data_IF_232012273059
#
_entry.id   IF_232012273059
#
_cell.length_a   1.000
_cell.length_b   1.000
_cell.length_c   1.000
_cell.angle_alpha   90.00
_cell.angle_beta   90.00
_cell.angle_gamma   90.00
#
_symmetry.space_group_name_H-M   'P 1'
#
loop_
_entity.id
_entity.type
_entity.pdbx_description
1 polymer ?
#
# COMPACT_ATOMS: atom_id res chain seq x y z
N UNK A 1 -38.41 3.16 3.68
CA UNK A 1 -37.08 2.76 3.13
C UNK A 1 -36.45 2.87 3.64
N UNK A 2 -35.84 1.52 3.31
CA UNK A 2 -35.28 0.14 3.82
C UNK A 2 -33.79 0.83 3.90
N UNK A 3 -32.71 1.20 4.73
CA UNK A 3 -31.07 1.42 4.77
C UNK A 3 -30.64 0.50 4.05
N UNK A 4 -29.91 1.04 2.84
CA UNK A 4 -28.99 -0.13 2.23
C UNK A 4 -28.10 -0.53 3.14
N UNK A 5 -27.25 -1.72 3.08
CA UNK A 5 -25.68 -2.27 3.87
C UNK A 5 -24.96 -0.91 3.87
N UNK A 6 -24.62 -0.08 2.90
CA UNK A 6 -23.71 0.72 2.55
C UNK A 6 -24.26 2.23 3.64
N UNK A 7 -25.49 2.38 4.12
CA UNK A 7 -26.18 3.52 4.99
C UNK A 7 -25.24 3.21 6.30
N UNK A 8 -24.93 4.22 6.97
CA UNK A 8 -24.39 3.77 8.92
C UNK A 8 -23.80 5.00 9.08
N UNK A 9 -23.75 5.08 10.71
CA UNK A 9 -23.13 5.99 11.54
C UNK A 9 -21.55 5.36 11.90
N UNK A 10 -20.90 6.69 11.24
CA UNK A 10 -19.53 6.54 11.45
C UNK A 10 -18.41 6.86 12.42
N UNK A 11 -17.92 6.54 12.59
CA UNK A 11 -17.22 7.03 14.53
C UNK A 11 -16.31 8.19 14.17
N UNK A 12 -17.17 9.26 14.70
CA UNK A 12 -16.71 10.61 15.08
C UNK A 12 -16.11 11.05 16.29
N UNK A 13 -15.24 12.20 16.21
CA UNK A 13 -15.08 12.58 17.65
C UNK A 13 -15.83 13.18 18.78
N UNK A 14 -15.49 13.24 19.65
CA UNK A 14 -16.02 13.70 20.80
C UNK A 14 -16.96 14.95 20.49
N UNK A 15 -18.57 15.06 20.47
CA UNK A 15 -19.11 16.58 19.95
C UNK A 15 -19.38 16.49 18.43
N UNK A 16 -19.02 15.38 17.65
CA UNK A 16 -19.72 15.15 16.18
C UNK A 16 -20.48 13.90 16.26
N UNK A 17 -21.18 14.16 15.73
CA UNK A 17 -21.89 13.05 14.86
C UNK A 17 -21.97 12.50 13.24
N UNK A 18 -21.34 11.25 12.79
CA UNK A 18 -21.37 11.41 11.51
C UNK A 18 -22.29 10.54 10.58
N UNK A 19 -22.93 10.66 9.19
CA UNK A 19 -23.66 9.34 9.15
C UNK A 19 -23.43 9.65 7.79
N UNK A 20 -22.88 8.21 7.10
CA UNK A 20 -22.80 7.98 5.89
C UNK A 20 -24.02 7.18 4.74
N UNK A 21 -24.55 8.17 3.65
CA UNK A 21 -25.56 7.52 2.90
C UNK A 21 -24.90 7.29 1.35
N UNK A 22 -25.44 6.74 0.21
CA UNK A 22 -25.81 6.64 -0.99
C UNK A 22 -26.08 8.20 -1.50
N UNK A 23 -24.89 8.71 -2.01
CA UNK A 23 -25.71 9.61 -2.84
C UNK A 23 -26.44 9.97 -4.23
N UNK A 24 -27.39 10.43 -4.47
CA UNK A 24 -28.43 10.56 -5.39
C UNK A 24 -27.53 10.48 -6.82
N UNK A 25 -27.87 9.96 -8.00
CA UNK A 25 -27.39 9.69 -9.07
C UNK A 25 -26.54 8.40 -9.50
N UNK A 26 -25.79 8.16 -10.50
CA UNK A 26 -25.38 7.01 -11.13
C UNK A 26 -24.32 6.51 -9.73
N UNK A 27 -24.58 5.02 -9.79
CA UNK A 27 -23.40 4.19 -9.17
C UNK A 27 -22.15 3.98 -8.90
N UNK A 28 -21.90 4.58 -9.98
CA UNK A 28 -20.45 4.49 -11.00
C UNK A 28 -20.03 6.01 -11.05
N UNK A 29 -18.38 6.35 -10.71
CA UNK A 29 -18.08 5.66 -9.78
C UNK A 29 -18.96 5.88 -8.33
N UNK A 30 -18.18 4.71 -7.35
CA UNK A 30 -18.86 4.64 -5.93
C UNK A 30 -18.42 5.68 -5.40
N UNK A 31 -19.33 6.48 -4.62
CA UNK A 31 -19.27 7.46 -3.71
C UNK A 31 -20.33 7.69 -2.54
N UNK A 32 -19.94 8.39 -1.62
CA UNK A 32 -20.88 8.31 -0.29
C UNK A 32 -21.15 9.69 0.13
N UNK A 33 -22.14 9.74 -0.10
CA UNK A 33 -22.33 11.31 1.24
C UNK A 33 -22.05 11.15 2.38
N UNK A 34 -21.58 11.99 2.79
CA UNK A 34 -21.28 11.56 5.06
C UNK A 34 -21.59 13.24 5.37
N UNK A 35 -22.35 12.80 5.68
CA UNK A 35 -22.90 14.29 7.18
C UNK A 35 -22.44 13.98 8.05
N UNK A 36 -22.02 15.41 8.59
CA UNK A 36 -21.31 15.74 9.90
C UNK A 36 -22.28 16.55 10.33
N UNK A 37 -22.32 16.13 11.72
CA UNK A 37 -23.44 17.00 12.50
C UNK A 37 -22.27 17.38 14.01
N UNK A 38 -22.06 18.66 14.05
CA UNK A 38 -20.57 19.32 14.87
C UNK A 38 -21.72 19.70 16.05
N UNK A 39 -21.43 20.10 17.34
CA UNK A 39 -22.23 20.59 18.52
C UNK A 39 -20.65 20.87 19.25
N UNK A 40 -19.95 22.10 19.50
CA UNK A 40 -19.25 22.49 20.28
C UNK A 40 -18.84 23.58 20.62
N UNK A 41 -18.75 24.11 22.03
CA UNK A 41 -18.28 25.26 22.25
C UNK A 41 -19.48 25.68 22.29
N UNK A 42 -20.79 25.77 22.29
CA UNK A 42 -22.02 26.59 22.03
C UNK A 42 -22.11 27.01 20.20
N UNK A 43 -21.48 26.13 19.69
CA UNK A 43 -21.92 26.54 18.32
C UNK A 43 -22.63 25.33 17.98
N UNK A 44 -23.12 25.06 16.60
CA UNK A 44 -23.55 24.08 15.87
C UNK A 44 -23.46 24.39 14.14
N UNK A 45 -22.57 23.27 13.76
CA UNK A 45 -22.27 22.91 12.37
C UNK A 45 -22.79 21.96 11.80
N UNK A 46 -22.91 21.68 10.33
CA UNK A 46 -23.40 20.90 9.69
C UNK A 46 -22.62 20.94 8.29
N UNK A 47 -21.94 19.89 7.61
CA UNK A 47 -21.21 19.93 6.96
C UNK A 47 -21.87 18.42 6.24
N UNK A 48 -21.81 18.48 4.96
CA UNK A 48 -22.11 17.73 3.64
C UNK A 48 -20.87 17.44 2.78
N UNK A 49 -20.64 16.54 2.70
CA UNK A 49 -19.25 15.77 1.69
C UNK A 49 -19.56 14.87 0.88
N UNK A 50 -19.52 15.00 -0.52
CA UNK A 50 -18.90 13.78 -0.89
C UNK A 50 -17.32 13.03 -1.47
N UNK A 51 -17.41 12.28 -0.49
CA UNK A 51 -16.44 11.00 -0.54
C UNK A 51 -16.53 10.11 -2.12
N UNK A 52 -15.41 10.22 -2.72
CA UNK A 52 -15.41 9.10 -4.26
C UNK A 52 -13.74 8.53 -3.36
N UNK A 53 -13.68 7.72 -4.48
CA UNK A 53 -12.29 7.09 -4.78
C UNK A 53 -11.27 7.74 -5.41
N UNK A 54 -10.37 7.64 -5.12
CA UNK A 54 -9.23 8.28 -6.36
C UNK A 54 -8.80 7.24 -7.51
N UNK A 55 -8.82 8.16 -8.62
CA UNK A 55 -8.60 7.84 -9.60
C UNK A 55 -7.41 6.60 -10.16
N UNK A 56 -6.33 7.14 -9.30
CA UNK A 56 -4.84 6.25 -9.39
C UNK A 56 -5.23 4.73 -8.18
N UNK A 57 -4.81 4.15 -8.72
CA UNK A 57 -4.70 2.91 -8.27
C UNK A 57 -4.11 2.60 -6.93
N UNK A 58 -3.70 1.62 -6.27
CA UNK A 58 -3.28 1.93 -4.83
C UNK A 58 -2.73 2.87 -3.45
N UNK A 59 -1.39 2.72 -3.67
CA UNK A 59 -1.48 3.75 -2.77
C UNK A 59 -0.26 4.25 -3.20
N UNK A 60 -0.17 5.53 -3.39
CA UNK A 60 0.80 6.89 -4.15
C UNK A 60 2.27 6.54 -3.59
N UNK A 61 2.70 5.64 -3.33
CA UNK A 61 4.12 5.10 -2.33
C UNK A 61 4.68 4.42 -2.86
N UNK A 62 6.22 4.09 -3.00
CA UNK A 62 6.88 2.97 -3.62
C UNK A 62 6.93 1.38 -2.73
N UNK A 63 7.14 2.15 -0.97
CA UNK A 63 6.79 0.80 0.00
C UNK A 63 6.10 1.73 1.15
N UNK A 64 5.11 0.74 1.12
CA UNK A 64 3.83 0.98 2.36
C UNK A 64 4.54 -0.33 3.56
N UNK A 65 4.01 0.55 4.59
CA UNK A 65 3.97 -0.05 6.01
C UNK A 65 2.92 -0.20 6.40
N UNK A 66 2.32 -1.38 7.12
CA UNK A 66 1.38 -1.19 8.24
C UNK A 66 1.09 -0.42 9.52
N UNK A 67 2.52 -0.79 9.96
CA UNK A 67 2.84 -0.21 10.89
C UNK A 67 3.72 1.28 10.80
N UNK A 68 4.56 1.98 12.06
CA UNK A 68 5.43 2.52 12.20
C UNK A 68 6.63 1.41 11.81
N UNK A 69 7.66 1.99 11.12
CA UNK A 69 9.23 1.42 11.04
C UNK A 69 9.67 1.74 12.09
N UNK A 70 10.70 0.61 12.62
CA UNK A 70 11.71 0.33 13.46
C UNK A 70 12.77 1.14 13.34
N UNK A 71 13.57 1.81 14.18
CA UNK A 71 14.91 2.60 14.35
C UNK A 71 15.82 1.11 13.61
N UNK A 72 17.10 1.42 12.88
CA UNK A 72 17.88 0.26 13.09
C UNK A 72 17.95 -1.02 12.63
N UNK A 73 16.74 -0.75 11.50
CA UNK A 73 16.13 -1.54 10.76
C UNK A 73 16.89 -2.01 9.07
N UNK A 74 17.94 -0.70 8.53
CA UNK A 74 18.19 -0.76 7.45
C UNK A 74 19.54 -1.03 8.08
N UNK A 75 20.63 -1.79 7.58
CA UNK A 75 21.81 -2.07 7.98
C UNK A 75 22.58 -2.19 6.49
N UNK A 76 22.27 -2.51 5.63
CA UNK A 76 22.56 -2.80 4.16
C UNK A 76 22.31 -1.34 3.45
N UNK A 77 21.80 -1.54 2.23
CA UNK A 77 21.06 -0.33 1.28
C UNK A 77 19.89 -0.31 0.77
N UNK A 78 19.01 0.82 1.16
CA UNK A 78 17.61 0.71 0.83
C UNK A 78 17.82 2.28 -0.63
N UNK A 79 17.52 1.52 -1.82
CA UNK A 79 17.32 2.99 -2.75
C UNK A 79 15.96 2.82 -3.57
N UNK A 80 15.60 4.12 -3.53
CA UNK A 80 14.08 4.47 -3.56
C UNK A 80 13.98 5.32 -4.55
N UNK A 81 13.46 5.08 -6.04
CA UNK A 81 13.15 6.03 -7.39
C UNK A 81 12.15 6.38 -7.40
N UNK A 82 11.68 7.29 -7.12
CA UNK A 82 9.89 7.97 -7.19
C UNK A 82 9.85 8.53 -8.67
N UNK A 83 10.34 8.44 -9.51
CA UNK A 83 10.49 9.08 -10.98
C UNK A 83 10.23 7.20 -11.75
N UNK A 84 9.70 7.77 -12.91
CA UNK A 84 9.03 6.47 -13.53
C UNK A 84 10.67 7.02 -14.74
N UNK A 85 11.36 5.83 -15.20
CA UNK A 85 12.30 5.85 -16.29
C UNK A 85 11.35 5.85 -17.62
N UNK A 86 10.29 5.27 -17.76
CA UNK A 86 9.90 5.06 -19.00
C UNK A 86 8.44 6.16 -19.64
N UNK A 87 8.38 7.09 -18.34
CA UNK A 87 7.19 7.65 -18.44
C UNK A 87 7.28 8.93 -17.62
N UNK A 88 8.19 9.72 -18.12
CA UNK A 88 8.68 11.22 -17.51
C UNK A 88 7.21 12.15 -17.23
N UNK A 89 6.45 11.87 -17.87
CA UNK A 89 5.04 12.71 -17.45
C UNK A 89 4.67 12.04 -16.35
N UNK A 90 5.00 10.70 -15.68
CA UNK A 90 4.08 10.21 -14.76
C UNK A 90 4.74 11.30 -13.25
N UNK A 91 3.45 11.17 -12.23
CA UNK A 91 3.71 12.15 -11.35
C UNK A 91 4.35 11.53 -10.36
N UNK A 92 5.45 11.68 -9.64
CA UNK A 92 6.20 10.88 -8.72
C UNK A 92 5.47 10.23 -7.23
N UNK A 93 6.40 9.13 -7.53
CA UNK A 93 5.43 8.81 -6.12
C UNK A 93 6.42 8.90 -4.91
N UNK A 94 5.42 8.61 -3.71
CA UNK A 94 6.39 9.08 -2.46
C UNK A 94 7.48 7.61 -2.37
N UNK A 95 8.31 7.97 -1.32
CA UNK A 95 9.09 7.08 -0.99
C UNK A 95 8.66 6.40 0.01
N UNK A 96 7.93 6.51 0.80
CA UNK A 96 7.36 5.56 1.90
C UNK A 96 5.92 6.18 2.22
N UNK A 97 5.19 5.21 2.73
CA UNK A 97 3.69 5.85 3.16
C UNK A 97 3.34 4.85 4.24
N UNK A 98 3.04 5.14 5.43
CA UNK A 98 2.43 4.59 6.64
C UNK A 98 1.55 5.13 7.68
N UNK A 99 0.76 4.69 8.54
CA UNK A 99 -0.13 4.96 9.36
C UNK A 99 0.58 5.81 10.51
N UNK A 100 1.76 5.81 10.75
CA UNK A 100 2.51 7.14 11.30
C UNK A 100 2.39 8.47 10.86
N UNK A 101 2.96 9.50 11.25
CA UNK A 101 2.32 10.88 11.01
C UNK A 101 3.48 11.26 10.25
N UNK A 102 3.36 12.32 9.32
CA UNK A 102 5.15 12.51 8.12
C UNK A 102 6.05 12.70 8.58
N UNK A 103 6.29 13.63 9.93
CA UNK A 103 7.32 14.27 10.65
C UNK A 103 7.99 12.93 10.84
N UNK A 104 7.52 11.87 11.80
CA UNK A 104 7.70 10.51 12.49
C UNK A 104 8.68 9.73 11.28
N UNK A 105 8.23 9.69 10.07
CA UNK A 105 8.44 9.24 9.00
C UNK A 105 9.77 9.40 8.12
N UNK A 106 9.64 11.15 8.11
CA UNK A 106 11.17 11.61 8.04
C UNK A 106 11.89 11.47 8.80
N UNK A 107 11.77 11.85 10.13
CA UNK A 107 12.73 11.15 10.75
C UNK A 107 13.04 9.99 10.93
N UNK A 108 12.37 8.90 10.94
CA UNK A 108 12.94 7.80 10.02
C UNK A 108 14.11 7.34 9.03
N UNK A 109 13.71 7.84 7.99
CA UNK A 109 14.46 8.52 6.70
C UNK A 109 15.77 8.94 7.40
N UNK A 110 15.62 9.89 7.85
CA UNK A 110 16.81 10.55 8.73
C UNK A 110 18.04 10.05 9.95
N UNK A 111 16.79 9.00 10.31
CA UNK A 111 17.91 8.21 11.12
C UNK A 111 18.08 7.05 10.92
N UNK A 112 18.08 6.19 9.77
CA UNK A 112 18.73 5.60 9.08
C UNK A 112 20.36 6.05 7.76
N UNK A 113 20.04 7.17 7.94
CA UNK A 113 21.06 8.36 7.55
C UNK A 113 21.39 7.78 5.85
N UNK A 114 22.96 7.43 5.99
CA UNK A 114 23.70 6.84 4.32
C UNK A 114 23.10 5.42 4.11
N UNK A 115 22.24 4.46 5.00
CA UNK A 115 21.53 3.06 4.42
C UNK A 115 20.62 3.77 3.39
N UNK A 116 20.14 4.54 3.37
CA UNK A 116 18.69 5.19 2.80
C UNK A 116 19.51 6.22 1.31
N UNK A 117 18.64 5.81 -0.06
CA UNK A 117 19.05 6.61 -1.08
C UNK A 117 17.36 7.37 -1.27
N UNK A 118 17.40 8.23 -1.51
CA UNK A 118 15.70 8.41 -2.08
C UNK A 118 16.45 9.64 -3.10
N UNK A 119 15.55 9.28 -4.92
CA UNK A 119 15.40 10.30 -5.75
C UNK A 119 14.00 10.42 -6.22
N UNK A 120 14.13 11.69 -6.61
CA UNK A 120 12.65 12.07 -7.21
C UNK A 120 11.47 11.65 -6.64
N UNK A 121 11.57 11.43 -5.27
CA UNK A 121 10.85 10.84 -4.39
C UNK A 121 9.90 12.43 -3.73
N UNK A 122 8.74 12.29 -3.68
CA UNK A 122 7.54 13.11 -2.81
C UNK A 122 7.94 13.14 -1.39
N UNK A 123 7.71 13.87 -0.53
CA UNK A 123 7.97 13.71 0.67
C UNK A 123 7.07 12.20 1.08
N UNK A 124 7.20 12.13 2.38
CA UNK A 124 6.66 10.48 2.89
C UNK A 124 4.76 10.84 3.48
N UNK A 125 4.03 10.04 3.21
CA UNK A 125 2.34 10.32 3.09
C UNK A 125 1.93 9.37 4.37
N UNK A 126 1.18 10.16 5.25
CA UNK A 126 -0.20 9.41 6.37
C UNK A 126 -0.75 8.39 5.24
N UNK A 127 -0.66 7.00 5.56
CA UNK A 127 -1.92 6.72 4.67
C UNK A 127 -2.24 5.67 6.09
N UNK A 128 -3.88 5.61 5.57
CA UNK A 128 -4.23 4.22 6.51
C UNK A 128 -3.65 2.41 6.14
N UNK A 129 -3.57 2.04 7.07
CA UNK A 129 -3.32 0.28 6.51
C UNK A 129 -3.93 0.18 5.41
N UNK A 130 -3.35 -0.63 4.65
CA UNK A 130 -3.29 -1.18 3.46
C UNK A 130 -4.39 -2.19 3.22
N UNK A 131 -5.75 -2.22 2.51
CA UNK A 131 -7.07 -3.11 2.62
C UNK A 131 -6.13 -4.12 2.33
N UNK A 132 -5.25 -5.16 2.55
CA UNK A 132 -4.84 -5.80 2.35
C UNK A 132 -5.05 -7.93 2.85
N UNK A 133 -6.64 -7.49 3.73
CA UNK A 133 -7.25 -8.40 3.62
C UNK A 133 -8.44 -8.05 2.56
N UNK A 134 -9.06 -6.91 2.07
CA UNK A 134 -9.60 -6.65 1.06
C UNK A 134 -8.95 -6.99 -0.47
N UNK A 135 -7.69 -6.72 -0.43
CA UNK A 135 -6.69 -7.32 -1.53
C UNK A 135 -6.96 -8.73 -1.63
N UNK A 136 -6.36 -9.26 -0.59
CA UNK A 136 -6.68 -11.08 -0.28
C UNK A 136 -7.52 -11.55 -1.08
N UNK A 137 -8.81 -11.53 -0.26
CA UNK A 137 -9.99 -11.39 -0.75
C UNK A 137 -10.31 -11.78 -2.23
N UNK A 138 -9.74 -10.75 -2.88
CA UNK A 138 -10.33 -10.56 -4.30
C UNK A 138 -9.21 -11.38 -5.22
N UNK A 139 -7.97 -11.76 -4.44
CA UNK A 139 -6.94 -12.60 -5.07
C UNK A 139 -7.51 -13.37 -5.04
N UNK A 140 -8.06 -13.96 -3.98
CA UNK A 140 -8.81 -15.73 -3.25
C UNK A 140 -9.45 -15.67 -4.53
N UNK A 141 -10.92 -14.63 -5.34
CA UNK A 141 -11.98 -14.73 -5.67
C UNK A 141 -11.52 -15.08 -7.22
N UNK A 142 -10.26 -14.12 -7.16
CA UNK A 142 -9.85 -14.34 -8.66
C UNK A 142 -8.69 -15.75 -9.22
N UNK A 143 -9.05 -16.95 -8.11
CA UNK A 143 -8.13 -17.85 -8.73
C UNK A 143 -6.88 -17.81 -8.36
N UNK A 144 -6.27 -16.82 -7.66
CA UNK A 144 -4.87 -16.98 -7.89
C UNK A 144 -4.25 -18.56 -7.92
N UNK A 145 -2.91 -18.21 -8.88
CA UNK A 145 -2.40 -19.57 -8.74
C UNK A 145 -1.24 -19.67 -7.08
N UNK A 146 -2.07 -21.07 -6.61
CA UNK A 146 -0.84 -21.33 -5.18
C UNK A 146 0.44 -21.72 -5.90
N UNK A 147 1.36 -20.73 -5.36
CA UNK A 147 2.60 -21.05 -5.68
C UNK A 147 3.55 -21.58 -4.44
N UNK A 148 2.66 -23.47 -4.14
CA UNK A 148 3.39 -23.84 -3.40
C UNK A 148 4.81 -24.43 -3.34
N UNK A 149 5.46 -23.95 -4.77
CA UNK A 149 7.00 -24.45 -4.58
C UNK A 149 7.46 -23.09 -5.69
N UNK A 150 8.55 -22.18 -5.70
CA UNK A 150 8.94 -21.80 -6.59
C UNK A 150 9.87 -22.63 -7.44
N UNK A 151 10.04 -22.34 -8.82
CA UNK A 151 11.15 -22.75 -9.67
C UNK A 151 12.60 -22.76 -8.69
N UNK A 152 13.44 -23.54 -9.21
CA UNK A 152 14.82 -24.10 -8.39
C UNK A 152 15.86 -22.55 -8.99
N UNK A 153 15.69 -21.72 -9.82
CA UNK A 153 15.80 -20.96 -10.55
C UNK A 153 14.73 -20.38 -11.78
N UNK A 154 15.23 -18.62 -12.03
CA UNK A 154 14.30 -19.05 -13.93
C UNK A 154 13.19 -17.56 -13.12
N UNK A 155 12.33 -17.82 -14.25
CA UNK A 155 11.30 -16.34 -14.07
C UNK A 155 9.68 -17.34 -13.02
N UNK A 156 8.87 -16.67 -12.38
CA UNK A 156 8.07 -16.68 -11.81
C UNK A 156 6.86 -16.59 -12.85
N UNK A 157 5.82 -17.56 -12.84
CA UNK A 157 4.61 -17.25 -13.43
C UNK A 157 4.09 -16.07 -13.17
N UNK A 158 4.11 -15.59 -14.79
CA UNK A 158 3.54 -14.11 -14.34
C UNK A 158 2.04 -13.65 -14.26
N UNK A 159 1.52 -12.68 -13.46
CA UNK A 159 -0.02 -12.20 -13.42
C UNK A 159 -0.33 -11.78 -11.89
N UNK A 160 -1.03 -12.70 -11.45
CA UNK A 160 -1.22 -12.76 -9.95
C UNK A 160 -0.73 -14.27 -9.41
N UNK A 161 -0.14 -14.51 -8.27
CA UNK A 161 0.71 -15.49 -7.35
C UNK A 161 0.95 -15.15 -6.10
N UNK A 162 0.25 -16.18 -5.61
CA UNK A 162 0.15 -16.39 -4.12
C UNK A 162 1.14 -17.35 -2.91
N UNK A 163 1.51 -17.13 -2.55
CA UNK A 163 2.48 -17.63 -1.59
C UNK A 163 1.11 -17.90 0.00
N UNK A 164 1.24 -19.08 -0.01
CA UNK A 164 0.63 -19.49 1.54
C UNK A 164 1.98 -19.52 2.39
N UNK A 165 2.18 -18.53 3.79
CA UNK A 165 3.26 -18.69 4.02
C UNK A 165 4.39 -17.92 4.11
N UNK A 166 5.22 -18.21 4.46
CA UNK A 166 6.99 -17.78 4.26
C UNK A 166 7.34 -17.78 2.73
N UNK A 167 7.80 -17.35 2.59
CA UNK A 167 8.61 -17.19 1.12
C UNK A 167 10.00 -16.78 1.33
N UNK A 168 10.96 -18.55 0.75
CA UNK A 168 12.46 -17.76 1.25
C UNK A 168 13.31 -17.89 -0.45
N UNK A 169 13.96 -17.10 -1.10
CA UNK A 169 14.38 -16.94 -1.92
C UNK A 169 15.62 -17.25 -1.92
N UNK A 170 16.16 -18.57 -2.25
CA UNK A 170 17.73 -19.23 -2.19
C UNK A 170 18.42 -19.26 -3.42
N UNK A 171 17.68 -18.86 -4.45
CA UNK A 171 18.50 -18.92 -6.04
C UNK A 171 17.67 -17.67 -6.52
N UNK A 172 18.64 -17.16 -7.70
CA UNK A 172 17.99 -15.76 -8.28
C UNK A 172 16.59 -16.32 -8.83
N UNK A 173 15.73 -15.58 -9.14
CA UNK A 173 14.41 -15.41 -9.27
C UNK A 173 13.67 -14.12 -9.89
N UNK A 174 13.20 -13.82 -11.25
CA UNK A 174 12.58 -12.45 -11.93
C UNK A 174 11.29 -13.01 -11.97
N UNK A 175 10.52 -11.75 -11.98
CA UNK A 175 9.11 -12.16 -12.28
C UNK A 175 8.11 -10.95 -12.72
N UNK A 176 6.87 -10.72 -12.96
CA UNK A 176 6.06 -9.74 -13.08
C UNK A 176 4.67 -10.01 -12.71
N UNK A 177 3.78 -8.70 -12.37
CA UNK A 177 2.42 -8.67 -11.62
C UNK A 177 1.95 -8.73 -10.12
N UNK A 178 1.27 -9.56 -9.60
CA UNK A 178 1.59 -9.42 -7.86
C UNK A 178 1.38 -10.20 -7.57
N UNK A 179 2.46 -10.34 -6.84
CA UNK A 179 3.63 -11.33 -5.59
C UNK A 179 2.95 -11.11 -4.59
N UNK A 180 1.55 -12.09 -3.80
CA UNK A 180 1.05 -11.97 -2.38
C UNK A 180 1.80 -13.11 -1.59
N UNK A 181 2.64 -12.44 -0.53
CA UNK A 181 3.29 -13.15 0.54
C UNK A 181 2.09 -13.27 2.04
N UNK A 182 1.40 -14.88 1.81
CA UNK A 182 0.99 -14.36 3.40
C UNK A 182 2.11 -13.75 4.92
N UNK A 183 2.89 -14.31 4.48
CA UNK A 183 4.11 -14.52 5.52
C UNK A 183 5.10 -13.79 5.22
N UNK A 184 6.11 -14.14 5.88
CA UNK A 184 7.83 -13.44 5.43
C UNK A 184 7.98 -13.49 3.93
N UNK A 185 8.43 -12.65 3.39
CA UNK A 185 9.62 -12.70 2.53
C UNK A 185 10.61 -12.69 2.99
N UNK A 186 11.90 -13.99 2.89
CA UNK A 186 13.16 -13.71 2.88
C UNK A 186 14.29 -13.94 1.88
N UNK A 187 14.79 -13.15 2.18
CA UNK A 187 15.68 -12.96 0.49
C UNK A 187 17.09 -13.14 0.31
N UNK A 188 17.65 -14.23 0.03
CA UNK A 188 19.02 -14.74 0.70
C UNK A 188 19.64 -15.08 -0.29
N UNK A 189 19.39 -14.80 -2.37
CA UNK A 189 19.79 -14.44 -3.02
C UNK A 189 18.87 -13.12 -3.66
N UNK A 190 18.86 -13.30 -5.01
CA UNK A 190 18.31 -12.54 -5.96
C UNK A 190 16.65 -12.33 -6.36
N UNK A 191 16.09 -11.23 -6.17
CA UNK A 191 14.51 -11.36 -6.40
C UNK A 191 14.38 -9.69 -7.31
N UNK A 192 14.10 -9.86 -8.66
CA UNK A 192 13.99 -9.06 -9.31
C UNK A 192 12.83 -8.94 -10.09
N UNK A 193 11.17 -8.27 -9.83
CA UNK A 193 10.32 -8.13 -10.02
C UNK A 193 9.34 -6.94 -10.45
N UNK A 194 8.53 -7.32 -11.70
CA UNK A 194 8.19 -5.93 -12.00
C UNK A 194 6.40 -5.77 -11.53
N UNK A 195 6.00 -4.94 -10.96
CA UNK A 195 4.78 -4.92 -10.47
C UNK A 195 4.78 -4.76 -8.51
N UNK A 196 3.19 -5.31 -8.13
CA UNK A 196 3.35 -5.43 -6.65
C UNK A 196 3.71 -6.67 -6.37
N UNK A 197 4.94 -6.26 -4.93
CA UNK A 197 5.15 -7.10 -4.32
C UNK A 197 4.09 -6.49 -2.69
N UNK A 198 3.22 -7.98 -2.24
CA UNK A 198 2.99 -7.66 -1.36
C UNK A 198 3.71 -9.06 -0.16
N UNK A 199 4.17 -8.49 1.19
CA UNK A 199 4.52 -9.55 2.30
C UNK A 199 3.62 -9.47 3.46
N UNK A 200 2.92 -10.34 3.94
CA UNK A 200 2.01 -9.63 5.29
C UNK A 200 2.46 -9.99 6.69
N UNK A 201 4.12 -10.67 6.65
CA UNK A 201 4.07 -11.50 7.58
C UNK A 201 5.79 -10.40 7.80
N UNK A 202 6.23 -9.29 6.76
CA UNK A 202 7.52 -8.56 6.51
C UNK A 202 8.35 -9.21 5.23
N UNK A 203 9.25 -8.47 5.30
CA UNK A 203 10.95 -8.46 3.87
C UNK A 203 12.25 -8.47 4.85
N UNK A 204 12.83 -9.68 4.50
CA UNK A 204 14.05 -9.33 5.12
C UNK A 204 14.68 -10.13 3.75
N UNK A 205 15.67 -8.96 3.65
CA UNK A 205 17.17 -8.56 2.82
C UNK A 205 17.84 -9.26 3.41
N UNK A 206 18.58 -9.99 3.27
CA UNK A 206 20.14 -11.04 4.17
C UNK A 206 20.80 -10.22 3.36
N UNK A 207 22.15 -10.58 3.94
CA UNK A 207 23.78 -10.05 3.61
C UNK A 207 24.45 -10.70 2.46
N UNK A 208 24.01 -10.18 1.12
CA UNK A 208 24.68 -10.82 0.11
C UNK A 208 23.11 -10.91 -0.82
N UNK A 209 22.18 -10.45 -0.21
CA UNK A 209 20.63 -10.86 -0.81
C UNK A 209 20.24 -9.45 -1.61
N UNK A 210 19.69 -9.54 -2.60
CA UNK A 210 19.09 -8.38 -3.23
C UNK A 210 17.39 -8.50 -3.77
N UNK A 211 16.91 -7.17 -3.38
CA UNK A 211 15.43 -7.39 -3.74
C UNK A 211 15.10 -6.26 -5.10
N UNK A 212 15.12 -6.13 -5.92
CA UNK A 212 14.41 -5.40 -6.88
C UNK A 212 12.82 -5.23 -6.90
N UNK A 213 12.60 -3.98 -7.24
CA UNK A 213 10.62 -3.99 -7.52
C UNK A 213 11.09 -2.64 -8.57
N UNK A 214 10.38 -3.41 -9.77
CA UNK A 214 9.98 -2.11 -10.53
C UNK A 214 8.21 -1.83 -10.39
N UNK A 215 7.81 -0.80 -9.34
CA UNK A 215 6.50 -0.88 -9.03
C UNK A 215 6.01 -0.69 -7.81
N UNK A 216 5.94 -1.36 -6.69
CA UNK A 216 5.62 -0.88 -5.13
C UNK A 216 5.82 -2.14 -4.33
N UNK A 217 6.04 -2.39 -3.19
CA UNK A 217 6.19 -2.97 -1.78
C UNK A 217 5.50 -2.60 -0.82
N UNK A 218 4.25 -3.19 -0.50
CA UNK A 218 3.32 -3.28 0.66
C UNK A 218 4.00 -4.49 1.36
N UNK A 219 4.14 -3.79 2.86
CA UNK A 219 4.60 -4.71 3.93
C UNK A 219 3.67 -4.48 5.36
N UNK A 220 2.98 -5.11 5.91
CA UNK A 220 1.36 -4.77 6.44
C UNK A 220 0.90 -6.36 6.99
N UNK A 221 -0.02 -5.70 7.82
CA UNK A 221 -0.52 -6.94 9.04
C UNK A 221 -1.95 -7.47 8.45
N UNK A 222 -2.45 -8.93 8.10
CA UNK A 222 -3.15 -9.27 8.31
C UNK A 222 -3.71 -10.17 9.46
N UNK A 223 -3.08 -9.68 10.62
CA UNK A 223 -4.21 -10.17 11.93
C UNK A 223 -3.41 -11.55 12.35
N UNK A 224 -1.94 -11.55 12.72
CA UNK A 224 -1.48 -12.22 13.80
C UNK A 224 -0.96 -11.69 15.07
N UNK A 225 0.38 -12.28 15.60
CA UNK A 225 0.78 -11.75 16.70
C UNK A 225 2.03 -10.93 16.94
N UNK A 226 2.59 -11.12 16.15
CA UNK A 226 4.04 -9.65 15.56
C UNK A 226 3.58 -8.87 14.62
N UNK A 227 4.03 -7.55 14.83
CA UNK A 227 3.94 -6.40 14.13
C UNK A 227 5.10 -7.08 12.89
N UNK A 228 4.62 -6.68 11.10
CA UNK A 228 5.41 -7.37 10.36
C UNK A 228 6.67 -5.90 10.03
N UNK A 229 8.21 -6.92 9.66
CA UNK A 229 9.16 -6.28 10.59
C UNK A 229 9.94 -6.00 8.63
N UNK A 230 10.48 -5.13 8.25
CA UNK A 230 11.41 -4.87 7.07
C UNK A 230 12.90 -4.68 7.77
N UNK A 231 13.24 -5.70 7.26
CA UNK A 231 15.42 -5.46 7.70
C UNK A 231 15.53 -5.86 6.36
N UNK A 232 16.38 -5.01 6.77
CA UNK A 232 17.52 -4.73 5.33
C UNK A 232 18.80 -5.11 5.50
N UNK A 233 19.62 -5.91 5.46
CA UNK A 233 21.20 -6.61 5.26
C UNK A 233 21.63 -6.01 4.45
N UNK A 234 21.29 -6.86 3.41
CA UNK A 234 21.23 -6.90 1.96
C UNK A 234 20.99 -5.39 1.02
N UNK A 235 20.68 -5.78 -0.43
CA UNK A 235 20.20 -4.35 -1.32
C UNK A 235 18.87 -4.80 -1.10
N UNK A 236 18.03 -3.33 -0.77
CA UNK A 236 16.59 -3.44 -1.75
C UNK A 236 16.73 -1.97 -2.36
N UNK A 237 16.12 -2.45 -3.71
CA UNK A 237 16.04 -1.30 -4.48
C UNK A 237 14.53 -1.54 -5.09
N UNK A 238 14.14 0.25 -4.69
CA UNK A 238 12.24 0.44 -5.30
C UNK A 238 12.46 1.47 -6.80
N UNK A 239 12.08 0.82 -7.58
CA UNK A 239 11.74 1.93 -8.90
C UNK A 239 10.36 2.30 -9.21
N UNK A 240 9.68 3.15 -9.47
CA UNK A 240 8.37 3.71 -10.13
C UNK A 240 8.68 3.17 -11.65
N UNK A 241 7.13 2.52 -11.63
CA UNK A 241 6.83 1.36 -13.03
C UNK A 241 5.58 1.79 -12.75
N UNK A 242 4.80 2.97 -13.67
CA UNK A 242 3.65 3.15 -14.03
C UNK A 242 2.94 1.79 -14.57
N UNK A 243 3.54 1.64 -15.41
CA UNK A 243 2.93 1.07 -16.60
C UNK A 243 2.75 -0.52 -15.50
N UNK A 244 3.66 -0.50 -15.02
CA UNK A 244 3.94 -1.95 -14.52
C UNK A 244 2.48 -1.84 -13.04
N UNK A 245 2.02 -1.21 -12.20
CA UNK A 245 0.86 -0.73 -12.04
C UNK A 245 -0.25 -0.89 -12.35
N UNK A 246 -0.66 -0.11 -13.26
CA UNK A 246 -1.48 -0.03 -14.24
C UNK A 246 -1.93 -1.71 -15.01
N UNK A 247 -0.33 -2.03 -14.79
CA UNK A 247 -0.74 -3.97 -15.26
C UNK A 247 -1.41 -4.88 -14.48
N UNK A 248 -1.22 -4.57 -13.07
CA UNK A 248 -1.53 -4.75 -11.96
C UNK A 248 -3.04 -4.61 -11.76
N UNK A 249 -3.30 -3.54 -11.96
CA UNK A 249 -4.79 -3.15 -11.96
C UNK A 249 -5.80 -3.24 -12.59
N UNK A 250 -5.23 -3.80 -14.11
CA UNK A 250 -5.75 -4.53 -15.08
C UNK A 250 -6.12 -5.81 -14.70
N UNK A 251 -5.08 -6.83 -13.75
CA UNK A 251 -5.32 -8.11 -13.22
C UNK A 251 -6.30 -8.19 -12.39
N UNK A 252 -5.81 -7.61 -11.21
CA UNK A 252 -6.64 -7.69 -10.07
C UNK A 252 -6.67 -5.71 -10.07
N UNK A 253 -7.97 -5.58 -9.62
CA UNK A 253 -8.22 -3.74 -9.16
C UNK A 253 -7.63 -3.82 -8.32
N UNK A 254 -6.64 -2.78 -8.24
CA UNK A 254 -5.95 -2.50 -6.97
C UNK A 254 -7.01 -1.37 -5.73
N UNK A 255 -6.91 -1.44 -4.32
CA UNK A 255 -7.48 -0.98 -4.03
C UNK A 255 -7.41 1.06 -4.52
N UNK A 256 -8.32 1.38 -4.06
CA UNK A 256 -8.49 3.14 -4.36
C UNK A 256 -8.64 4.04 -3.14
N UNK A 257 -7.68 5.10 -2.85
CA UNK A 257 -8.03 5.93 -1.50
C UNK A 257 -9.30 6.48 -1.49
N UNK A 258 -10.40 6.53 -0.32
CA UNK A 258 -11.47 7.53 -0.67
C UNK A 258 -10.65 8.99 -0.56
N UNK A 259 -11.29 9.82 -1.11
CA UNK A 259 -11.28 11.22 -1.25
C UNK A 259 -12.22 12.29 -1.10
N UNK A 260 -12.05 12.97 -0.91
CA UNK A 260 -12.99 14.63 -0.64
C UNK A 260 -13.02 15.03 -2.21
N UNK A 261 -14.14 14.75 -2.88
CA UNK A 261 -14.77 15.43 -4.21
C UNK A 261 -15.00 16.75 -3.96
N UNK A 262 -15.92 17.39 -2.75
CA UNK A 262 -16.51 18.44 -2.30
C UNK A 262 -17.34 18.35 -1.46
N UNK A 263 -16.96 19.54 -0.71
CA UNK A 263 -17.77 19.92 0.65
C UNK A 263 -18.95 20.99 0.54
N UNK A 264 -19.69 21.42 1.39
CA UNK A 264 -20.89 22.01 1.49
C UNK A 264 -20.82 22.42 2.82
N UNK A 265 -20.72 23.28 3.34
CA UNK A 265 -20.76 24.04 4.66
C UNK A 265 -22.66 24.23 4.54
N UNK A 266 -23.53 23.99 5.74
CA UNK A 266 -24.85 24.24 6.09
C UNK A 266 -25.63 24.92 6.93
N UNK A 267 -24.75 25.67 7.88
CA UNK A 267 -24.80 26.36 8.48
C UNK A 267 -25.25 25.96 9.95
#
# INVERSE_FOLDING_TARGET
MAATPDDGTLVAPAGCSATARRPPGAATPARLLVTVDAAAAGGRRRLEAIVGRSRAPGVPALLWLGGAPAAGTIAGTLDVDGTDAADATAAALAALAAPADPVSLDAWLAGEGSHVATHGTVPPLTAPGAPLAALLGRLVAAGAGDVGALPLAGTLPGGLARVRGDLVVDAPLSGAGLLFVDGTLDIRSALDFTGLVVAAGGVRVQAGGSLAVGGALWIGWTGGSAAPVLMVDGTLRLRQSRAALDGVDRLLPLPRRPVLLGVKDLA
#
